data_IF_022828567693
#
_entry.id   IF_022828567693
#
_cell.length_a   1.000
_cell.length_b   1.000
_cell.length_c   1.000
_cell.angle_alpha   90.00
_cell.angle_beta   90.00
_cell.angle_gamma   90.00
#
_symmetry.space_group_name_H-M   'P 1'
#
loop_
_entity.id
_entity.type
_entity.pdbx_description
1 polymer ?
#
# COMPACT_ATOMS: atom_id res chain seq x y z
N UNK A 1 -23.40 -0.01 3.39
CA UNK A 1 -22.40 -1.05 3.93
C UNK A 1 -22.47 -0.37 5.43
N UNK A 2 -22.76 -1.56 5.89
CA UNK A 2 -23.01 -1.70 7.52
C UNK A 2 -21.59 -0.89 8.32
N UNK A 3 -22.01 0.05 9.19
CA UNK A 3 -21.01 0.69 10.37
C UNK A 3 -19.74 0.04 10.64
N UNK A 4 -20.23 -1.25 11.03
CA UNK A 4 -19.40 -2.32 11.31
C UNK A 4 -18.37 -2.94 10.55
N UNK A 5 -18.66 -2.79 9.04
CA UNK A 5 -17.98 -3.47 7.83
C UNK A 5 -17.12 -1.76 7.54
N UNK A 6 -17.43 -0.79 7.56
CA UNK A 6 -16.57 0.47 7.50
C UNK A 6 -15.52 0.38 8.43
N UNK A 7 -15.81 -0.11 9.91
CA UNK A 7 -14.86 0.25 10.93
C UNK A 7 -14.24 -1.15 10.87
N UNK A 8 -14.01 -2.15 10.39
CA UNK A 8 -13.03 -3.39 10.08
C UNK A 8 -12.44 -3.15 8.95
N UNK A 9 -12.66 -2.55 8.17
CA UNK A 9 -12.15 -1.76 6.59
C UNK A 9 -10.85 -1.13 7.09
N UNK A 10 -11.36 0.11 7.61
CA UNK A 10 -10.34 0.64 8.10
C UNK A 10 -8.89 0.58 9.18
N UNK A 11 -9.64 -0.61 10.16
CA UNK A 11 -8.75 -0.92 11.63
C UNK A 11 -7.92 -1.60 10.22
N UNK A 12 -8.46 -2.01 8.89
CA UNK A 12 -7.59 -3.11 8.19
C UNK A 12 -6.50 -2.16 7.36
N UNK A 13 -6.99 -1.08 7.10
CA UNK A 13 -5.79 -0.18 6.24
C UNK A 13 -4.65 0.24 7.02
N UNK A 14 -4.70 0.16 8.54
CA UNK A 14 -3.55 0.28 9.00
C UNK A 14 -2.67 -0.73 9.37
N UNK A 15 -2.85 -1.78 9.17
CA UNK A 15 -2.57 -3.10 8.79
C UNK A 15 -0.90 -2.88 7.51
N UNK A 16 0.38 -3.59 7.93
CA UNK A 16 1.47 -3.85 6.62
C UNK A 16 1.16 -5.62 6.20
N UNK A 17 0.80 -5.66 5.27
CA UNK A 17 1.03 -7.16 4.72
C UNK A 17 2.81 -7.76 5.17
N UNK A 18 2.54 -8.62 5.87
CA UNK A 18 4.12 -9.43 5.90
C UNK A 18 4.75 -9.97 4.81
N UNK A 19 4.44 -9.80 3.93
CA UNK A 19 5.09 -10.29 2.47
C UNK A 19 4.81 -9.65 1.30
N UNK A 20 5.19 -9.39 0.21
CA UNK A 20 4.62 -8.96 -0.63
C UNK A 20 4.45 -9.99 -2.04
N UNK A 21 3.49 -9.92 -2.88
CA UNK A 21 3.21 -10.85 -3.75
C UNK A 21 4.61 -10.47 -5.00
N UNK A 22 5.18 -11.07 -5.53
CA UNK A 22 5.85 -11.24 -6.33
C UNK A 22 5.23 -12.28 -7.36
N UNK A 23 4.24 -11.27 -8.76
CA UNK A 23 3.80 -12.28 -9.91
C UNK A 23 4.59 -12.74 -10.47
N UNK A 24 4.27 -14.18 -10.64
CA UNK A 24 5.66 -14.65 -11.73
C UNK A 24 5.48 -14.46 -12.99
N UNK A 25 4.72 -13.35 -13.39
CA UNK A 25 4.62 -12.62 -14.54
C UNK A 25 4.82 -11.46 -14.49
N UNK A 26 5.67 -11.07 -13.82
CA UNK A 26 6.10 -9.79 -13.38
C UNK A 26 6.66 -8.73 -14.53
N UNK A 27 7.21 -9.43 -15.34
CA UNK A 27 8.15 -9.11 -16.47
C UNK A 27 7.16 -9.26 -17.99
N UNK A 28 6.12 -9.20 -17.19
CA UNK A 28 5.35 -9.23 -18.68
C UNK A 28 4.05 -7.85 -18.43
N UNK A 29 4.78 -7.09 -17.08
CA UNK A 29 3.97 -5.81 -17.20
C UNK A 29 4.74 -4.68 -18.19
N UNK A 30 3.78 -4.47 -19.00
CA UNK A 30 4.43 -3.55 -20.13
C UNK A 30 5.11 -2.01 -19.42
N UNK A 31 4.80 -1.37 -18.60
CA UNK A 31 5.06 -0.11 -18.15
C UNK A 31 6.83 -0.65 -17.54
N UNK A 32 6.45 -1.81 -16.27
CA UNK A 32 7.87 -2.37 -15.30
C UNK A 32 8.98 -2.87 -17.03
N UNK A 33 8.35 -3.48 -18.04
CA UNK A 33 9.32 -3.83 -18.88
C UNK A 33 10.02 -2.95 -19.92
N UNK A 34 8.89 -1.32 -20.17
CA UNK A 34 9.87 -0.28 -20.78
C UNK A 34 10.46 0.53 -19.97
N UNK A 35 10.68 0.67 -18.72
CA UNK A 35 11.32 1.46 -17.43
C UNK A 35 12.89 0.59 -17.98
N UNK A 36 12.55 -0.78 -17.59
CA UNK A 36 13.74 -2.05 -17.50
C UNK A 36 14.59 -1.81 -19.06
N UNK A 37 13.96 -1.60 -19.93
CA UNK A 37 14.30 -1.90 -21.57
C UNK A 37 15.55 -0.47 -21.53
N UNK A 38 14.71 0.64 -20.76
CA UNK A 38 15.03 1.86 -21.28
C UNK A 38 16.51 2.18 -19.80
N UNK A 39 16.26 1.15 -19.33
CA UNK A 39 17.11 2.18 -17.87
C UNK A 39 18.22 1.11 -17.37
N UNK A 40 18.23 -0.11 -17.25
CA UNK A 40 18.63 -1.56 -17.18
C UNK A 40 17.91 -2.20 -16.34
N UNK A 41 18.54 -3.76 -15.88
CA UNK A 41 17.96 -4.30 -14.38
C UNK A 41 18.27 -3.84 -13.24
N UNK A 42 19.20 -3.03 -13.07
CA UNK A 42 19.29 -2.18 -11.89
C UNK A 42 17.96 -1.18 -11.68
N UNK A 43 17.12 -0.93 -12.37
CA UNK A 43 16.05 -0.39 -11.99
C UNK A 43 15.11 -0.84 -11.65
N UNK A 44 15.02 -2.15 -11.98
CA UNK A 44 14.18 -3.91 -12.23
C UNK A 44 14.02 -3.97 -10.42
N UNK A 45 15.80 -4.01 -9.49
CA UNK A 45 15.93 -4.42 -8.06
C UNK A 45 15.38 -2.80 -7.68
N UNK A 46 15.39 -1.96 -7.68
CA UNK A 46 15.12 -0.51 -7.30
C UNK A 46 13.61 -0.64 -7.23
N UNK A 47 13.22 -0.87 -7.95
CA UNK A 47 11.50 -0.96 -8.30
C UNK A 47 11.16 -2.00 -6.93
N UNK A 48 11.90 -3.12 -7.02
CA UNK A 48 11.08 -4.28 -5.70
C UNK A 48 11.86 -3.80 -4.82
N UNK A 49 12.96 -3.55 -4.24
CA UNK A 49 12.87 -2.72 -3.29
C UNK A 49 12.31 -1.59 -2.47
N UNK A 50 11.59 -0.16 -3.31
CA UNK A 50 10.81 0.72 -3.23
C UNK A 50 9.38 -0.13 -2.57
N UNK A 51 8.45 -1.44 -3.74
CA UNK A 51 7.91 -2.12 -3.22
C UNK A 51 7.98 -2.22 -1.80
N UNK A 52 8.87 -3.55 -1.52
CA UNK A 52 8.91 -3.50 -0.34
C UNK A 52 9.03 -3.17 0.95
N UNK A 53 9.42 -1.26 0.57
CA UNK A 53 9.80 -0.50 1.78
C UNK A 53 8.27 0.44 1.91
N UNK A 54 7.83 0.24 0.49
CA UNK A 54 6.27 0.48 0.71
C UNK A 54 5.32 -0.07 1.35
N UNK A 55 4.83 -1.27 1.12
CA UNK A 55 4.16 -2.01 1.87
C UNK A 55 4.22 -1.97 3.29
N UNK A 56 5.90 -2.02 3.40
CA UNK A 56 6.09 -2.08 4.97
C UNK A 56 5.56 -0.98 5.74
N UNK A 57 5.11 0.18 5.49
CA UNK A 57 4.74 1.44 6.23
C UNK A 57 3.43 1.12 5.64
N UNK A 58 2.82 2.03 7.12
CA UNK A 58 1.82 2.38 6.93
C UNK A 58 0.90 3.61 5.80
N UNK A 59 -0.07 3.39 5.30
CA UNK A 59 -0.06 4.19 4.18
C UNK A 59 -0.28 3.73 3.24
N UNK A 60 1.14 2.93 3.05
CA UNK A 60 1.74 2.25 1.50
C UNK A 60 2.41 3.69 0.91
N UNK A 61 2.82 4.83 1.67
CA UNK A 61 3.42 5.94 1.03
C UNK A 61 4.46 6.84 1.31
N UNK A 62 5.56 7.38 0.71
CA UNK A 62 6.40 8.20 1.07
C UNK A 62 7.03 9.46 1.29
N UNK A 63 6.89 10.16 2.48
CA UNK A 63 6.83 11.29 2.26
C UNK A 63 8.41 11.97 1.55
N UNK A 64 7.60 12.69 0.46
CA UNK A 64 9.02 13.37 -0.28
C UNK A 64 9.04 14.80 -0.65
N UNK A 65 7.84 15.74 -0.25
CA UNK A 65 7.39 17.16 -0.45
C UNK A 65 8.61 18.17 -0.13
N UNK A 66 9.49 17.49 0.85
CA UNK A 66 10.49 18.25 1.35
C UNK A 66 12.25 17.63 1.07
N UNK A 67 13.24 18.56 1.23
CA UNK A 67 14.37 17.86 0.93
C UNK A 67 15.15 16.69 2.18
N UNK A 68 14.35 16.71 3.26
CA UNK A 68 14.07 15.80 4.59
C UNK A 68 13.97 14.48 4.14
N UNK A 69 12.55 14.20 3.44
CA UNK A 69 12.20 13.12 2.91
C UNK A 69 12.90 12.39 1.29
N UNK A 70 13.55 13.44 0.62
CA UNK A 70 14.41 12.54 -0.51
C UNK A 70 15.57 11.99 0.37
N UNK A 71 15.89 12.55 1.02
CA UNK A 71 17.69 11.96 2.02
C UNK A 71 17.31 10.69 2.89
N UNK A 72 16.07 10.97 3.42
CA UNK A 72 15.50 9.64 4.07
C UNK A 72 15.24 8.68 3.25
N UNK A 73 14.75 8.55 1.73
CA UNK A 73 13.79 7.44 0.96
C UNK A 73 15.39 6.91 0.37
N UNK A 74 16.48 8.10 0.09
CA UNK A 74 17.50 7.41 -0.89
C UNK A 74 18.38 6.42 0.56
N UNK A 75 18.32 7.10 2.20
CA UNK A 75 18.89 6.76 2.68
C UNK A 75 18.24 5.19 2.75
N UNK A 76 17.21 4.77 2.88
CA UNK A 76 16.42 3.62 3.24
C UNK A 76 16.83 2.48 1.94
N UNK A 77 16.48 3.01 0.57
CA UNK A 77 16.84 2.56 -0.27
C UNK A 77 18.52 1.89 -0.37
N UNK A 78 19.22 2.24 0.27
CA UNK A 78 20.45 2.26 0.23
C UNK A 78 20.62 0.99 0.89
N UNK A 79 20.39 -0.08 1.17
CA UNK A 79 20.57 -1.18 2.08
C UNK A 79 20.96 -2.16 1.09
N UNK A 80 20.93 -2.10 0.07
CA UNK A 80 21.34 -3.26 -0.88
C UNK A 80 22.15 -2.39 -2.44
N UNK A 81 22.30 -1.21 -1.90
CA UNK A 81 22.91 -0.56 -3.36
C UNK A 81 23.47 0.87 -2.78
N UNK A 82 24.46 1.88 -3.46
CA UNK A 82 24.18 3.38 -3.28
C UNK A 82 23.58 4.09 -3.96
N UNK A 83 22.44 4.05 -2.76
CA UNK A 83 21.58 5.41 -3.63
C UNK A 83 21.57 7.23 -3.09
N UNK A 84 22.26 7.89 -3.80
CA UNK A 84 22.03 8.74 -3.60
C UNK A 84 21.02 9.83 -3.75
N UNK A 85 20.29 10.92 -3.10
CA UNK A 85 19.53 12.07 -3.32
C UNK A 85 19.20 11.98 -4.97
N UNK A 86 19.98 12.35 -5.88
CA UNK A 86 20.28 13.59 -7.63
C UNK A 86 19.77 11.63 -8.06
N UNK A 87 20.29 10.49 -7.87
CA UNK A 87 20.39 8.97 -8.50
C UNK A 87 18.32 8.39 -7.86
N UNK A 88 18.46 8.81 -6.79
CA UNK A 88 17.01 8.69 -6.23
C UNK A 88 15.68 9.48 -6.61
N UNK A 89 15.68 10.89 -7.19
CA UNK A 89 15.35 11.67 -8.34
C UNK A 89 15.12 11.06 -9.62
N UNK A 90 15.98 10.84 -10.07
CA UNK A 90 15.87 10.12 -11.12
C UNK A 90 14.84 9.02 -11.28
N UNK A 91 15.26 8.05 -10.72
CA UNK A 91 14.61 6.72 -10.47
C UNK A 91 13.34 6.98 -10.11
N UNK A 92 12.24 8.06 -9.69
CA UNK A 92 11.30 8.04 -9.10
C UNK A 92 10.53 8.94 -10.16
N UNK A 93 11.23 10.21 -11.17
CA UNK A 93 10.96 10.77 -12.06
C UNK A 93 10.41 9.65 -13.37
N UNK A 94 11.32 8.01 -13.44
CA UNK A 94 10.91 7.11 -14.55
C UNK A 94 9.96 6.33 -13.81
N UNK A 95 10.04 5.74 -12.80
CA UNK A 95 8.41 5.34 -12.10
C UNK A 95 7.43 6.37 -12.70
N UNK A 96 7.35 7.61 -12.79
CA UNK A 96 6.34 8.26 -13.09
C UNK A 96 6.41 8.36 -14.24
N UNK A 97 7.03 8.49 -15.53
CA UNK A 97 6.71 8.68 -17.04
C UNK A 97 6.46 7.44 -17.33
N UNK A 98 6.62 6.64 -16.57
CA UNK A 98 6.36 4.83 -17.12
C UNK A 98 4.60 4.73 -16.55
N UNK A 99 3.87 5.42 -15.17
CA UNK A 99 3.15 5.38 -15.02
C UNK A 99 2.82 4.52 -13.61
N UNK A 100 4.10 4.03 -12.78
CA UNK A 100 4.40 3.08 -11.97
C UNK A 100 4.08 3.66 -10.70
N UNK A 101 3.87 4.79 -10.99
CA UNK A 101 3.24 5.74 -9.43
C UNK A 101 2.35 6.37 -9.50
N UNK A 102 1.29 6.54 -8.37
CA UNK A 102 -0.04 7.33 -8.04
C UNK A 102 0.37 8.99 -8.47
N UNK A 103 -0.23 9.54 -9.93
CA UNK A 103 0.09 10.71 -10.02
C UNK A 103 -0.24 11.73 -9.00
N UNK A 104 -1.38 11.51 -8.29
CA UNK A 104 -2.62 11.94 -6.86
C UNK A 104 -1.54 11.87 -5.90
N UNK A 105 -0.83 11.19 -5.77
CA UNK A 105 0.23 10.93 -4.61
C UNK A 105 1.35 11.92 -4.52
N UNK A 106 1.58 12.03 -6.03
CA UNK A 106 2.89 12.65 -6.18
C UNK A 106 2.62 14.07 -6.24
N UNK A 107 1.68 14.46 -6.82
CA UNK A 107 1.97 15.78 -7.68
C UNK A 107 1.03 17.01 -6.74
N UNK A 108 -0.42 15.93 -5.90
CA UNK A 108 -0.81 16.44 -4.79
C UNK A 108 -0.60 16.90 -3.45
N UNK A 109 -0.14 15.46 -3.03
CA UNK A 109 0.55 14.90 -1.30
C UNK A 109 2.11 15.26 -1.51
N UNK A 110 2.85 15.27 -2.49
CA UNK A 110 4.22 14.76 -2.39
C UNK A 110 4.47 14.22 -1.45
N UNK A 111 3.56 12.66 -1.83
CA UNK A 111 3.87 11.46 -1.54
C UNK A 111 4.31 11.06 -2.70
N UNK A 112 5.56 9.88 -2.27
CA UNK A 112 5.36 8.35 -3.28
C UNK A 112 4.64 7.10 -3.31
N UNK A 113 3.93 6.93 -4.15
CA UNK A 113 2.93 5.92 -3.33
C UNK A 113 2.89 4.90 -5.19
N UNK A 114 3.21 3.76 -5.29
CA UNK A 114 3.11 2.76 -5.88
C UNK A 114 1.74 2.02 -6.09
N UNK A 115 1.19 2.15 -7.82
CA UNK A 115 0.20 1.95 -8.26
C UNK A 115 -0.57 0.83 -7.82
N UNK A 116 0.48 -0.64 -7.91
CA UNK A 116 0.45 -1.74 -7.46
C UNK A 116 0.16 -2.18 -6.21
N UNK A 117 1.13 -1.08 -5.34
CA UNK A 117 1.64 -1.70 -3.70
C UNK A 117 0.04 -0.96 -3.35
N UNK A 118 -0.67 0.21 -4.16
CA UNK A 118 -2.10 0.68 -3.47
C UNK A 118 -2.73 -0.17 -3.82
N UNK A 119 -3.41 -0.83 -4.63
CA UNK A 119 -4.15 -1.52 -5.19
C UNK A 119 -3.99 -2.84 -3.98
N UNK A 120 -2.86 -3.55 -4.43
CA UNK A 120 -2.57 -4.87 -3.45
C UNK A 120 -3.10 -4.89 -1.83
N UNK A 121 -2.42 -3.86 -1.36
CA UNK A 121 -2.88 -3.25 -0.16
C UNK A 121 -4.64 -2.87 0.30
N UNK A 122 -5.38 -2.51 -0.69
CA UNK A 122 -6.90 -2.73 -0.88
C UNK A 122 -7.40 -4.09 -0.74
N UNK A 123 -6.78 -4.22 -1.45
CA UNK A 123 -7.93 -5.89 -1.81
C UNK A 123 -6.98 -6.72 -0.13
N UNK A 124 -6.07 -6.94 0.07
CA UNK A 124 -5.18 -7.48 1.21
C UNK A 124 -6.65 -6.72 2.44
N UNK A 125 -7.13 -5.52 2.52
CA UNK A 125 -7.25 -4.78 3.72
C UNK A 125 -9.05 -5.52 3.51
N UNK A 126 -9.55 -5.70 2.40
CA UNK A 126 -11.10 -6.16 2.08
C UNK A 126 -10.76 -7.38 2.87
N UNK A 127 -10.17 -7.94 1.95
CA UNK A 127 -9.86 -9.47 2.51
C UNK A 127 -9.86 -9.50 4.32
N UNK A 128 -9.19 -8.86 5.07
CA UNK A 128 -8.45 -8.98 6.21
C UNK A 128 -10.77 -8.66 7.01
N UNK A 129 -10.85 -6.98 6.56
CA UNK A 129 -11.86 -6.80 6.99
C UNK A 129 -13.10 -7.81 7.04
N UNK A 130 -13.07 -8.46 5.78
CA UNK A 130 -14.27 -9.30 5.28
C UNK A 130 -13.93 -10.76 6.40
N UNK A 131 -13.23 -11.33 6.49
CA UNK A 131 -12.52 -12.19 7.62
C UNK A 131 -13.14 -11.77 8.99
N UNK A 132 -12.46 -10.25 9.96
CA UNK A 132 -12.97 -9.72 10.81
C UNK A 132 -14.34 -10.03 10.69
N UNK A 133 -15.78 -9.60 10.15
CA UNK A 133 -16.99 -8.92 10.02
C UNK A 133 -17.37 -10.70 10.44
N UNK A 134 -17.15 -11.86 9.64
CA UNK A 134 -17.52 -13.13 9.51
C UNK A 134 -17.26 -13.52 11.45
N UNK A 135 -15.79 -13.14 11.55
CA UNK A 135 -15.56 -13.39 12.84
C UNK A 135 -16.57 -12.69 14.38
N UNK A 136 -16.80 -11.41 13.37
CA UNK A 136 -17.56 -10.94 14.96
C UNK A 136 -19.21 -11.62 14.63
N UNK A 137 -20.05 -12.06 13.38
CA UNK A 137 -21.09 -12.50 13.15
C UNK A 137 -21.57 -14.18 13.70
N UNK A 138 -20.44 -14.63 13.58
CA UNK A 138 -20.51 -16.36 14.11
C UNK A 138 -20.27 -15.94 16.00
N UNK A 139 -19.54 -15.22 16.69
CA UNK A 139 -19.50 -14.83 18.13
C UNK A 139 -20.80 -14.62 18.61
N UNK A 140 -21.52 -15.85 19.11
CA UNK A 140 -22.94 -16.24 20.09
C UNK A 140 -23.05 -15.29 21.02
N UNK A 141 -21.56 -14.42 22.03
CA UNK A 141 -21.73 -13.43 22.87
C UNK A 141 -22.45 -12.37 22.08
N UNK A 142 -21.68 -11.95 21.02
CA UNK A 142 -21.92 -10.53 20.74
C UNK A 142 -23.29 -10.68 19.57
N UNK A 143 -23.85 -11.88 19.36
CA UNK A 143 -25.01 -12.08 18.61
C UNK A 143 -26.12 -11.37 19.72
N UNK A 144 -26.05 -12.31 21.13
CA UNK A 144 -26.81 -12.21 21.83
C UNK A 144 -27.15 -10.49 22.52
N UNK A 145 -25.71 -9.81 22.63
CA UNK A 145 -26.19 -8.38 23.04
C UNK A 145 -26.83 -7.40 22.01
N UNK A 146 -26.53 -7.60 20.14
CA UNK A 146 -27.47 -7.29 19.44
C UNK A 146 -28.90 -7.23 19.59
N UNK A 147 -29.53 -8.60 19.25
CA UNK A 147 -30.53 -9.22 19.51
C UNK A 147 -31.38 -8.20 21.14
N UNK A 148 -30.46 -8.44 22.20
CA UNK A 148 -31.17 -7.62 23.43
C UNK A 148 -30.73 -6.18 22.78
N UNK A 149 -30.37 -5.62 22.66
CA UNK A 149 -30.47 -4.41 21.88
C UNK A 149 -31.72 -3.49 21.39
N UNK A 150 -32.09 -4.54 20.16
CA UNK A 150 -32.74 -4.25 19.59
C UNK A 150 -34.40 -4.42 20.33
N UNK A 151 -34.51 -5.83 20.82
CA UNK A 151 -35.56 -5.51 21.66
C UNK A 151 -35.60 -4.72 22.81
N UNK A 152 -35.16 -3.92 23.18
CA UNK A 152 -35.07 -2.58 23.99
C UNK A 152 -35.46 -1.28 23.16
N UNK A 153 -35.78 -1.06 22.01
CA UNK A 153 -36.03 0.00 21.45
C UNK A 153 -37.47 -0.15 20.66
N UNK A 154 -38.24 -1.31 20.89
CA UNK A 154 -39.35 -1.63 20.51
C UNK A 154 -40.18 -1.16 21.57
N UNK A 155 -40.05 -1.20 22.53
CA UNK A 155 -41.04 -0.81 23.82
C UNK A 155 -40.77 0.50 24.36
N UNK A 156 -40.07 2.01 23.66
CA UNK A 156 -40.44 3.18 23.69
C UNK A 156 -41.11 3.60 23.72
#
# INVERSE_FOLDING_TARGET
MGDETLRFLEEARQLCPRYVRHDTNAHEDDALSAMVEESGMAFYGWYWLLVELLTSRRGHTYDISDARGWKRLAHDMSCMCTMTVPRCKTFVAMLYDHDLISREHHDELGQLAINRVLRDSETYSHGVAKRKLAAYNTNPKRRAKRDGDRDGQQNG
#
